data_IF_253750197141
#
_entry.id   IF_253750197141
#
_cell.length_a   1.000
_cell.length_b   1.000
_cell.length_c   1.000
_cell.angle_alpha   90.00
_cell.angle_beta   90.00
_cell.angle_gamma   90.00
#
_symmetry.space_group_name_H-M   'P 1'
#
loop_
_entity.id
_entity.type
_entity.pdbx_description
1 polymer ?
#
# COMPACT_ATOMS: atom_id res chain seq x y z
N UNK A 1 1.18 -60.59 38.59
CA UNK A 1 1.08 -59.82 39.07
C UNK A 1 0.36 -58.50 38.82
N UNK A 2 -0.49 -57.95 39.43
CA UNK A 2 -1.42 -56.99 38.45
C UNK A 2 -0.65 -55.55 38.15
N UNK A 3 -0.37 -54.61 37.64
CA UNK A 3 0.45 -53.00 37.57
C UNK A 3 -0.34 -52.79 38.52
N UNK A 4 -0.12 -51.61 39.14
CA UNK A 4 -0.66 -50.81 40.10
C UNK A 4 -1.70 -49.30 39.27
N UNK A 5 -2.60 -49.31 39.53
CA UNK A 5 -3.67 -48.41 38.55
C UNK A 5 -2.56 -47.02 38.31
N UNK A 6 -1.93 -46.44 39.15
CA UNK A 6 -0.99 -45.16 38.98
C UNK A 6 -0.19 -45.31 37.52
N UNK A 7 0.54 -46.48 37.75
CA UNK A 7 1.19 -46.65 36.59
C UNK A 7 0.68 -47.18 35.24
N UNK A 8 -0.88 -47.35 34.94
CA UNK A 8 -1.87 -48.10 34.04
C UNK A 8 -1.88 -46.20 33.56
N UNK A 9 -2.21 -45.19 34.56
CA UNK A 9 -3.04 -44.10 34.69
C UNK A 9 -1.58 -43.13 33.56
N UNK A 10 -0.37 -43.43 34.23
CA UNK A 10 1.01 -42.98 33.65
C UNK A 10 1.24 -43.03 32.22
N UNK A 11 0.99 -44.48 31.90
CA UNK A 11 1.30 -44.95 30.62
C UNK A 11 0.37 -44.61 29.40
N UNK A 12 -0.94 -44.52 29.64
CA UNK A 12 -2.19 -44.22 29.28
C UNK A 12 -2.13 -41.78 29.02
N UNK A 13 -1.36 -41.30 29.89
CA UNK A 13 -1.19 -40.09 29.57
C UNK A 13 0.04 -39.82 28.94
N UNK A 14 1.26 -40.71 29.03
CA UNK A 14 1.87 -40.26 28.22
C UNK A 14 2.19 -41.13 26.48
N UNK A 15 1.36 -42.08 26.25
CA UNK A 15 0.59 -42.17 25.40
C UNK A 15 -0.25 -41.26 24.47
N UNK A 16 -0.86 -40.55 25.15
CA UNK A 16 -1.54 -39.57 24.72
C UNK A 16 -0.89 -38.28 24.18
N UNK A 17 0.27 -37.91 25.87
CA UNK A 17 0.64 -36.75 25.05
C UNK A 17 1.69 -37.50 23.34
N UNK A 18 2.22 -38.88 23.34
CA UNK A 18 3.13 -38.76 22.16
C UNK A 18 1.99 -38.47 21.17
N UNK A 19 0.42 -38.92 21.02
CA UNK A 19 -0.18 -38.95 19.74
C UNK A 19 -1.08 -37.77 19.75
N UNK A 20 -0.73 -36.55 20.65
CA UNK A 20 -0.92 -34.87 20.80
C UNK A 20 0.21 -34.51 19.82
N UNK A 21 1.55 -34.78 20.75
CA UNK A 21 2.31 -34.45 19.72
C UNK A 21 2.95 -34.41 17.97
N UNK A 22 2.15 -35.62 17.86
CA UNK A 22 1.86 -36.17 16.40
C UNK A 22 1.10 -35.93 15.64
N UNK A 23 -0.01 -35.18 16.14
CA UNK A 23 -1.47 -34.41 16.01
C UNK A 23 -0.93 -32.91 15.69
N UNK A 24 -0.56 -32.47 16.44
CA UNK A 24 0.10 -30.87 16.71
C UNK A 24 1.47 -30.66 15.11
N UNK A 25 2.08 -31.99 15.19
CA UNK A 25 3.13 -31.87 14.08
C UNK A 25 2.37 -31.85 12.47
N UNK A 26 1.81 -32.50 12.31
CA UNK A 26 0.94 -33.11 11.13
C UNK A 26 -0.24 -31.58 10.95
N UNK A 27 -0.55 -31.05 12.06
CA UNK A 27 -1.22 -29.57 11.92
C UNK A 27 -0.48 -28.50 11.36
N UNK A 28 0.89 -28.57 11.81
CA UNK A 28 1.50 -27.21 11.67
C UNK A 28 2.40 -27.40 10.10
N UNK A 29 2.61 -28.86 9.81
CA UNK A 29 3.04 -29.13 8.77
C UNK A 29 2.10 -28.96 7.30
N UNK A 30 0.72 -29.24 7.33
CA UNK A 30 -0.63 -29.21 6.89
C UNK A 30 -0.91 -27.43 6.55
N UNK A 31 -1.04 -26.94 7.80
CA UNK A 31 -0.76 -25.21 8.17
C UNK A 31 -0.09 -24.76 7.31
N UNK A 32 1.30 -25.04 7.42
CA UNK A 32 2.59 -24.53 6.49
C UNK A 32 2.28 -25.06 4.85
N UNK A 33 1.76 -26.29 4.57
CA UNK A 33 1.97 -26.52 3.26
C UNK A 33 0.50 -25.71 2.78
N UNK A 34 -0.45 -25.21 3.32
CA UNK A 34 -1.94 -24.64 2.95
C UNK A 34 -1.28 -22.91 2.77
N UNK A 35 -0.90 -22.13 3.58
CA UNK A 35 0.12 -20.74 3.24
C UNK A 35 0.76 -21.08 2.35
N UNK A 36 1.60 -21.69 1.87
CA UNK A 36 2.16 -21.91 0.87
C UNK A 36 1.99 -22.22 -0.62
N UNK A 37 1.19 -22.92 -0.75
CA UNK A 37 0.47 -23.02 -1.53
C UNK A 37 -0.70 -21.99 -2.01
N UNK A 38 -1.00 -21.67 -1.24
CA UNK A 38 -2.04 -20.70 -1.56
C UNK A 38 -1.45 -19.26 -2.04
N UNK A 39 -0.05 -18.83 -1.47
CA UNK A 39 0.56 -17.61 -1.39
C UNK A 39 1.41 -18.19 -2.63
N UNK A 40 1.40 -19.31 -3.47
CA UNK A 40 2.24 -19.41 -4.62
C UNK A 40 1.14 -19.20 -5.47
N UNK A 41 0.15 -19.78 -5.93
CA UNK A 41 -1.31 -19.51 -6.31
C UNK A 41 -1.73 -18.81 -6.37
N UNK A 42 -1.66 -17.73 -5.63
CA UNK A 42 -1.76 -15.57 -5.77
C UNK A 42 -1.18 -15.23 -6.54
N UNK A 43 0.04 -15.48 -6.23
CA UNK A 43 1.46 -14.85 -7.01
C UNK A 43 1.36 -15.04 -8.41
N UNK A 44 0.89 -16.45 -8.64
CA UNK A 44 0.94 -16.60 -10.24
C UNK A 44 0.02 -16.41 -10.82
N UNK A 45 -1.72 -16.20 -10.47
CA UNK A 45 -2.93 -15.50 -10.61
C UNK A 45 -2.56 -14.45 -10.98
N UNK A 46 -1.75 -13.24 -9.95
CA UNK A 46 -1.44 -11.63 -9.95
C UNK A 46 -0.25 -11.81 -11.12
N UNK A 47 0.37 -12.24 -11.80
CA UNK A 47 0.78 -12.37 -12.49
C UNK A 47 0.14 -13.10 -14.08
N UNK A 48 -0.01 -13.68 -14.44
CA UNK A 48 -0.97 -14.27 -15.24
C UNK A 48 -2.29 -12.91 -15.93
N UNK A 49 -2.58 -12.61 -14.71
CA UNK A 49 -3.49 -10.99 -14.68
C UNK A 49 -3.07 -9.60 -15.31
N UNK A 50 -1.89 -9.55 -15.46
CA UNK A 50 -0.86 -8.50 -15.85
C UNK A 50 -1.72 -8.25 -17.34
N UNK A 51 -1.83 -8.95 -18.27
CA UNK A 51 -2.06 -9.38 -19.60
C UNK A 51 -3.81 -8.91 -19.73
N UNK A 52 -4.59 -9.31 -18.95
CA UNK A 52 -5.65 -8.55 -19.17
C UNK A 52 -6.41 -7.17 -18.98
N UNK A 53 -6.78 -6.31 -19.86
CA UNK A 53 -7.15 -5.06 -20.00
C UNK A 53 -8.21 -4.96 -18.75
N UNK A 54 -8.69 -5.87 -18.03
CA UNK A 54 -9.72 -5.54 -16.85
C UNK A 54 -8.76 -5.19 -15.77
N UNK A 55 -9.56 -4.44 -14.76
CA UNK A 55 -8.50 -4.27 -13.59
C UNK A 55 -9.34 -5.30 -12.69
N UNK A 56 -7.93 -6.37 -12.41
CA UNK A 56 -8.69 -7.27 -11.59
C UNK A 56 -8.52 -7.13 -10.04
N UNK A 57 -10.31 -6.92 -9.65
CA UNK A 57 -10.94 -7.18 -8.65
C UNK A 57 -10.02 -7.53 -7.47
N UNK A 58 -9.14 -8.64 -7.87
CA UNK A 58 -8.05 -9.28 -6.70
C UNK A 58 -6.86 -8.91 -6.29
N UNK A 59 -6.60 -7.90 -7.56
CA UNK A 59 -5.20 -7.23 -7.21
C UNK A 59 -6.21 -5.94 -6.16
N UNK A 60 -6.97 -5.40 -6.74
CA UNK A 60 -7.46 -3.79 -5.91
C UNK A 60 -8.25 -4.66 -4.28
N UNK A 61 -8.12 -6.00 -4.30
CA UNK A 61 -8.50 -6.10 -2.80
C UNK A 61 -7.55 -6.47 -2.23
N UNK A 62 -6.60 -6.62 -2.80
CA UNK A 62 -5.64 -7.12 -2.05
C UNK A 62 -4.68 -6.00 -1.84
N UNK A 63 -4.48 -5.15 -2.36
CA UNK A 63 -4.22 -3.88 -1.92
C UNK A 63 -4.76 -2.96 -1.14
N UNK A 64 -6.17 -3.01 -0.60
CA UNK A 64 -6.99 -2.46 0.63
C UNK A 64 -6.44 -3.65 2.00
N UNK A 65 -6.67 -5.00 1.48
CA UNK A 65 -6.35 -5.79 3.06
C UNK A 65 -5.21 -5.97 3.24
N UNK A 66 -4.22 -6.52 2.30
CA UNK A 66 -2.51 -6.83 2.83
C UNK A 66 -2.27 -5.81 3.71
N UNK A 67 -1.94 -4.46 3.67
CA UNK A 67 -1.55 -3.34 4.48
C UNK A 67 -1.96 -3.53 5.97
N UNK A 68 -3.49 -3.79 5.85
CA UNK A 68 -3.79 -4.35 7.18
C UNK A 68 -3.32 -5.52 7.82
N UNK A 69 -2.94 -6.17 6.97
CA UNK A 69 -2.38 -7.79 7.49
C UNK A 69 -1.13 -8.07 7.66
N UNK A 70 -0.23 -6.82 7.23
CA UNK A 70 1.41 -6.91 7.54
C UNK A 70 1.96 -5.76 8.62
N UNK A 71 1.72 -6.65 9.46
CA UNK A 71 2.25 -5.56 10.75
C UNK A 71 3.50 -5.51 10.80
N UNK A 72 4.62 -5.64 10.19
CA UNK A 72 5.81 -5.21 9.97
C UNK A 72 6.26 -4.61 8.93
N UNK A 73 7.37 -3.00 8.72
CA UNK A 73 7.71 -2.38 7.55
C UNK A 73 8.34 -3.09 6.96
N UNK A 74 9.35 -4.45 7.21
CA UNK A 74 10.01 -5.15 6.25
C UNK A 74 9.42 -5.99 5.69
N UNK A 75 8.00 -6.91 6.19
CA UNK A 75 7.64 -7.12 5.15
C UNK A 75 6.33 -6.48 4.55
N UNK A 76 6.01 -5.44 4.51
CA UNK A 76 5.50 -4.10 3.71
C UNK A 76 6.23 -4.07 2.32
N UNK A 77 7.93 -4.07 2.53
CA UNK A 77 8.71 -3.78 1.74
C UNK A 77 8.52 -5.01 0.34
N UNK A 78 8.50 -6.03 0.79
CA UNK A 78 8.29 -7.49 0.36
C UNK A 78 7.44 -7.26 -1.24
N UNK A 79 6.07 -6.86 -0.51
CA UNK A 79 5.16 -6.47 -1.54
C UNK A 79 5.30 -5.22 -1.94
N UNK A 80 5.76 -4.24 -1.76
CA UNK A 80 5.63 -3.07 -2.46
C UNK A 80 5.75 -2.91 -4.07
N UNK A 81 6.30 -3.95 -5.09
CA UNK A 81 6.29 -3.98 -6.48
C UNK A 81 5.24 -4.76 -7.21
N UNK A 82 4.46 -5.11 -5.92
CA UNK A 82 3.24 -6.01 -6.13
C UNK A 82 1.72 -5.57 -6.19
N UNK A 83 2.29 -4.55 -4.97
CA UNK A 83 0.73 -3.33 -4.60
C UNK A 83 0.90 -2.33 -4.75
N UNK A 84 1.94 -1.73 -5.69
CA UNK A 84 2.30 -0.32 -5.86
C UNK A 84 3.14 -0.34 -7.59
N UNK A 85 2.44 -0.38 -8.46
CA UNK A 85 2.46 0.38 -9.58
C UNK A 85 1.80 1.89 -9.38
N UNK A 86 1.63 2.46 -8.03
CA UNK A 86 1.46 3.53 -7.82
C UNK A 86 1.64 4.01 -6.36
N UNK A 87 2.33 4.33 -6.26
CA UNK A 87 2.71 5.05 -5.10
C UNK A 87 3.92 6.25 -5.39
N UNK A 88 3.15 7.88 -6.06
CA UNK A 88 3.96 8.53 -5.77
C UNK A 88 3.06 9.67 -5.79
N UNK A 89 2.18 9.44 -5.00
CA UNK A 89 1.44 11.28 -3.98
C UNK A 89 2.11 11.24 -3.06
N UNK A 90 3.10 11.64 -2.69
CA UNK A 90 3.72 12.10 -1.17
C UNK A 90 2.95 13.55 -1.41
N UNK A 91 1.71 13.59 -0.81
CA UNK A 91 0.91 15.17 -0.21
C UNK A 91 2.25 16.08 -0.04
N UNK A 92 3.18 16.97 -0.53
CA UNK A 92 3.66 17.70 0.17
C UNK A 92 2.89 19.22 0.17
N UNK A 93 2.19 19.24 1.48
CA UNK A 93 1.82 20.61 2.25
C UNK A 93 2.64 21.39 1.93
N UNK A 94 1.81 22.76 1.37
CA UNK A 94 2.11 24.44 0.92
C UNK A 94 1.52 24.95 1.51
N UNK A 95 1.56 25.00 3.05
CA UNK A 95 0.51 25.63 3.96
C UNK A 95 1.80 27.11 3.49
N UNK A 96 0.88 28.03 3.50
CA UNK A 96 1.35 29.39 4.14
C UNK A 96 1.87 30.49 3.04
N UNK A 97 1.25 31.43 2.58
CA UNK A 97 1.41 33.16 2.20
C UNK A 97 0.29 33.69 2.19
N UNK A 98 -0.59 33.87 2.63
CA UNK A 98 -1.67 34.83 2.99
C UNK A 98 -1.03 35.97 2.64
N UNK A 99 -1.86 36.89 1.53
CA UNK A 99 -2.09 38.14 1.40
C UNK A 99 -1.00 39.66 1.34
N UNK A 100 -0.77 40.25 -0.16
CA UNK A 100 -1.06 41.17 -0.26
C UNK A 100 -1.55 41.96 -1.71
N UNK A 101 -2.92 42.55 -1.43
CA UNK A 101 -3.56 43.20 -2.92
C UNK A 101 -2.86 44.96 -2.53
N UNK A 102 -2.60 45.27 -3.69
CA UNK A 102 -2.54 46.63 -3.50
C UNK A 102 -2.11 47.54 -5.21
N UNK A 103 -2.74 47.46 -6.18
CA UNK A 103 -2.20 48.72 -6.65
C UNK A 103 -1.18 49.68 -7.09
N UNK A 104 -0.83 50.17 -8.44
CA UNK A 104 -0.32 51.37 -8.69
C UNK A 104 -0.13 50.94 -10.22
N UNK A 105 -0.82 51.82 -10.79
CA UNK A 105 -0.50 52.88 -11.60
C UNK A 105 0.06 52.65 -13.05
N UNK A 106 -0.04 52.26 -13.99
CA UNK A 106 0.21 52.58 -15.38
C UNK A 106 -0.28 53.72 -16.15
N UNK A 107 0.04 54.94 -15.92
CA UNK A 107 -0.37 56.12 -16.02
C UNK A 107 0.48 56.57 -17.90
N UNK A 108 -0.15 56.71 -18.47
CA UNK A 108 0.00 56.88 -19.83
C UNK A 108 0.10 58.22 -20.27
N UNK A 109 1.81 58.23 -19.73
CA UNK A 109 2.28 59.59 -19.99
C UNK A 109 1.52 60.66 -21.70
N UNK A 110 0.84 61.38 -21.90
CA UNK A 110 0.42 62.07 -22.66
C UNK A 110 0.03 63.97 -22.20
N UNK A 111 1.61 64.41 -22.51
CA UNK A 111 1.61 65.74 -22.07
C UNK A 111 2.97 66.10 -22.79
N UNK A 112 2.92 67.31 -23.57
CA UNK A 112 2.39 68.33 -24.45
C UNK A 112 2.59 69.04 -25.59
N UNK A 113 1.35 69.02 -26.30
CA UNK A 113 1.51 70.67 -27.10
C UNK A 113 3.28 71.29 -27.72
N UNK A 114 3.22 71.95 -28.73
CA UNK A 114 4.37 72.25 -29.27
C UNK A 114 4.07 72.97 -30.92
N UNK A 115 2.85 73.50 -30.55
CA UNK A 115 2.90 74.26 -31.88
C UNK A 115 3.57 75.34 -31.91
N UNK A 116 4.05 75.79 -33.22
CA UNK A 116 4.28 77.08 -33.44
C UNK A 116 3.53 77.36 -35.33
N UNK A 117 3.07 78.14 -35.78
CA UNK A 117 2.43 79.03 -36.31
C UNK A 117 3.07 79.04 -37.76
N UNK A 118 2.36 78.46 -38.85
CA UNK A 118 2.72 79.52 -40.00
C UNK A 118 2.24 79.35 -41.09
N UNK A 119 0.87 80.13 -40.90
CA UNK A 119 0.48 80.44 -42.35
C UNK A 119 0.90 80.70 -43.70
N UNK A 120 0.92 80.38 -44.58
CA UNK A 120 0.91 81.02 -46.29
C UNK A 120 0.07 80.36 -47.24
N UNK A 121 -1.36 81.48 -46.84
CA UNK A 121 -2.13 81.25 -48.08
C UNK A 121 -1.34 82.27 -49.09
N UNK A 122 -1.34 81.37 -50.29
CA UNK A 122 -1.37 82.13 -51.61
C UNK A 122 -1.66 81.18 -52.84
#
# INVERSE_FOLDING_TARGET
MRKPIAQRIKELQERKRALQSRLDRQERAQETRRKILLGSFLLERLAQDGDTSEPNDLKRWLGTQLPAFLSRDADRALFADLLGGCQTVQRQEATGATGATGSKDNHEDSHLDGDPLKTVRT
#
